data_IF_127467981814
#
_entry.id   IF_127467981814
#
_cell.length_a   1.000
_cell.length_b   1.000
_cell.length_c   1.000
_cell.angle_alpha   90.00
_cell.angle_beta   90.00
_cell.angle_gamma   90.00
#
_symmetry.space_group_name_H-M   'P 1'
#
loop_
_entity.id
_entity.type
_entity.pdbx_description
1 polymer ?
#
# COMPACT_ATOMS: atom_id res chain seq x y z
N UNK A 1 17.63 -9.86 -13.48
CA UNK A 1 16.72 -9.56 -15.02
C UNK A 1 15.71 -8.37 -14.19
N UNK A 2 15.96 -7.66 -14.27
CA UNK A 2 14.75 -6.68 -13.97
C UNK A 2 13.56 -6.36 -14.97
N UNK A 3 12.43 -7.81 -14.23
CA UNK A 3 10.77 -8.19 -14.62
C UNK A 3 10.36 -7.05 -15.49
N UNK A 4 10.19 -7.13 -16.52
CA UNK A 4 9.46 -6.07 -17.16
C UNK A 4 8.13 -5.64 -15.83
N UNK A 5 8.29 -4.15 -16.07
CA UNK A 5 7.00 -3.48 -15.07
C UNK A 5 5.96 -3.15 -15.66
N UNK A 6 4.52 -4.16 -15.90
CA UNK A 6 3.21 -3.27 -16.60
C UNK A 6 3.18 -1.75 -15.82
N UNK A 7 2.88 -0.83 -16.83
CA UNK A 7 2.29 0.06 -16.50
C UNK A 7 0.36 -0.04 -16.53
N UNK A 8 -0.35 0.30 -15.65
CA UNK A 8 -1.46 0.33 -15.37
C UNK A 8 -2.04 1.51 -15.22
N UNK A 9 -3.18 2.37 -15.59
CA UNK A 9 -3.49 3.26 -14.82
C UNK A 9 -4.30 2.54 -13.32
N UNK A 10 -4.11 3.34 -12.51
CA UNK A 10 -4.84 3.26 -11.28
C UNK A 10 -5.69 4.89 -10.86
N UNK A 11 -7.17 4.34 -10.67
CA UNK A 11 -7.80 5.63 -9.89
C UNK A 11 -7.80 5.50 -8.85
N UNK A 12 -7.31 6.27 -8.02
CA UNK A 12 -6.83 6.92 -6.44
C UNK A 12 -7.70 8.14 -6.12
N UNK A 13 -8.57 8.00 -4.62
CA UNK A 13 -9.15 9.38 -4.54
C UNK A 13 -7.75 10.40 -3.92
N UNK A 14 -8.30 11.35 -3.90
CA UNK A 14 -6.98 12.21 -3.81
C UNK A 14 -6.24 12.31 -2.57
N UNK A 15 -7.46 12.37 -1.40
CA UNK A 15 -7.10 11.80 -0.27
C UNK A 15 -5.90 10.77 -0.18
N UNK A 16 -6.37 9.71 -0.58
CA UNK A 16 -5.26 8.28 -0.49
C UNK A 16 -3.86 8.41 -1.16
N UNK A 17 -4.52 9.21 -2.37
CA UNK A 17 -3.04 9.47 -2.68
C UNK A 17 -2.19 10.51 -2.03
N UNK A 18 -3.11 11.49 -1.16
CA UNK A 18 -1.92 12.74 -0.70
C UNK A 18 -1.37 11.72 0.75
N UNK A 19 -1.83 10.71 1.42
CA UNK A 19 -2.01 9.73 2.39
C UNK A 19 -0.86 9.03 1.94
N UNK A 20 -0.74 8.26 0.91
CA UNK A 20 0.15 7.33 0.59
C UNK A 20 1.89 8.30 -0.03
N UNK A 21 1.68 9.82 -0.67
CA UNK A 21 2.55 10.47 -0.77
C UNK A 21 3.35 10.88 0.32
N UNK A 22 2.63 11.09 1.21
CA UNK A 22 3.38 11.63 2.87
C UNK A 22 4.18 10.67 3.52
N UNK A 23 3.61 9.64 2.93
CA UNK A 23 4.59 7.96 4.09
C UNK A 23 5.75 7.69 2.80
N UNK A 24 5.46 8.48 1.68
CA UNK A 24 6.78 7.89 0.78
C UNK A 24 7.70 8.97 0.95
N UNK A 25 7.48 10.16 1.06
CA UNK A 25 8.58 10.90 2.02
C UNK A 25 9.06 11.09 2.99
N UNK A 26 8.49 10.25 4.46
CA UNK A 26 8.53 9.74 5.13
C UNK A 26 10.02 9.22 5.37
N UNK A 27 9.56 7.64 4.00
CA UNK A 27 10.56 6.67 4.04
C UNK A 27 11.05 6.70 3.13
N UNK A 28 11.47 8.29 2.65
CA UNK A 28 12.73 8.51 1.55
C UNK A 28 12.16 8.01 0.12
N UNK A 29 11.00 7.84 -0.27
CA UNK A 29 11.16 6.16 -1.64
C UNK A 29 10.09 7.48 -2.60
N UNK A 30 10.24 6.95 -3.81
CA UNK A 30 8.79 7.64 -4.63
C UNK A 30 7.95 6.88 -4.37
N UNK A 31 6.96 7.96 -4.81
CA UNK A 31 5.42 7.44 -4.70
C UNK A 31 4.86 6.15 -5.23
N UNK A 32 5.88 6.04 -6.31
CA UNK A 32 5.04 4.33 -7.15
C UNK A 32 6.12 3.54 -6.46
N UNK A 33 7.00 3.66 -6.03
CA UNK A 33 7.99 2.69 -5.11
C UNK A 33 6.84 2.42 -4.10
N UNK A 34 6.32 3.57 -2.86
CA UNK A 34 5.70 3.00 -2.10
C UNK A 34 4.26 2.34 -2.22
N UNK A 35 3.50 2.51 -3.93
CA UNK A 35 2.65 2.26 -4.09
C UNK A 35 2.81 0.35 -4.54
N UNK A 36 3.94 0.23 -5.13
CA UNK A 36 4.94 -1.07 -5.53
C UNK A 36 4.40 -1.94 -4.30
N UNK A 37 5.47 -1.57 -2.84
CA UNK A 37 5.55 -1.98 -1.78
C UNK A 37 4.57 -2.79 -1.14
N UNK A 38 3.24 -1.55 -1.10
CA UNK A 38 2.11 -1.62 -0.51
C UNK A 38 1.19 -2.89 -1.02
N UNK A 39 1.09 -2.78 -2.26
CA UNK A 39 0.05 -3.96 -3.26
C UNK A 39 1.79 -4.94 -2.65
N UNK A 40 2.59 -5.05 -2.90
CA UNK A 40 3.28 -6.50 -2.49
C UNK A 40 2.80 -7.21 -1.22
N UNK A 41 3.24 -6.46 -0.34
CA UNK A 41 2.60 -6.86 1.31
C UNK A 41 1.42 -7.39 1.24
N UNK A 42 0.50 -6.66 0.61
CA UNK A 42 -1.11 -6.71 0.47
C UNK A 42 -1.08 -8.94 -0.28
N UNK A 43 -0.75 -8.71 -1.28
CA UNK A 43 -0.54 -9.78 -1.74
C UNK A 43 0.07 -11.20 -0.94
N UNK A 44 1.61 -10.91 -0.37
CA UNK A 44 2.24 -11.35 0.35
C UNK A 44 1.30 -12.34 1.30
N UNK A 45 0.69 -11.19 2.12
CA UNK A 45 -0.17 -11.16 3.28
C UNK A 45 -1.40 -12.48 3.09
N UNK A 46 -2.16 -12.19 2.11
CA UNK A 46 -3.03 -12.90 1.37
C UNK A 46 -2.79 -14.41 1.01
N UNK A 47 -1.26 -14.19 0.59
CA UNK A 47 -0.81 -15.68 0.23
C UNK A 47 -0.40 -16.72 1.75
N UNK A 48 -0.26 -15.57 2.65
CA UNK A 48 0.43 -16.53 3.82
C UNK A 48 -1.15 -16.57 4.59
N UNK A 49 -1.87 -15.90 4.64
CA UNK A 49 -3.22 -16.07 5.40
C UNK A 49 -4.52 -16.89 5.18
N UNK A 50 -4.48 -16.74 3.46
CA UNK A 50 -5.59 -17.98 3.26
C UNK A 50 -6.35 -16.40 2.91
N UNK A 51 -7.17 -15.59 3.54
CA UNK A 51 -8.16 -14.75 3.45
C UNK A 51 -7.54 -13.21 3.43
N UNK A 52 -8.68 -12.66 3.05
CA UNK A 52 -8.28 -10.94 2.76
C UNK A 52 -8.55 -9.95 4.26
N UNK A 53 -7.36 -9.86 4.55
CA UNK A 53 -7.05 -9.23 5.76
C UNK A 53 -7.42 -7.48 5.99
N UNK A 54 -8.40 -7.11 5.94
CA UNK A 54 -8.56 -5.76 6.20
C UNK A 54 -8.21 -5.33 7.58
N UNK A 55 -6.99 -4.70 7.84
CA UNK A 55 -6.60 -4.34 9.30
C UNK A 55 -7.52 -3.57 9.68
N UNK A 56 -8.32 -3.62 10.36
CA UNK A 56 -9.08 -2.80 11.25
C UNK A 56 -8.23 -2.48 12.66
N UNK A 57 -7.39 -1.65 12.20
CA UNK A 57 -6.49 -1.23 13.73
C UNK A 57 -7.22 0.05 14.05
N UNK A 58 -8.73 -0.22 14.31
CA UNK A 58 -9.72 0.45 15.12
C UNK A 58 -9.08 0.52 16.97
N UNK A 59 -7.94 0.80 17.26
CA UNK A 59 -8.19 0.26 18.84
C UNK A 59 -6.99 1.49 19.16
N UNK A 60 -8.28 2.83 19.09
CA UNK A 60 -8.12 4.01 20.53
C UNK A 60 -9.53 4.63 19.89
N UNK A 61 -10.32 4.57 21.26
CA UNK A 61 -11.03 5.54 21.83
C UNK A 61 -11.70 4.65 23.11
N UNK A 62 -10.93 4.79 24.30
CA UNK A 62 -10.22 4.48 25.64
C UNK A 62 -12.49 4.20 25.90
N UNK A 63 -12.54 3.99 27.20
CA UNK A 63 -13.30 3.87 28.71
C UNK A 63 -14.14 4.80 28.84
#
# INVERSE_FOLDING_TARGET
>A
MAGRKKQIALRLSQKLYEEIAAWAEEDFRSINGQIEYLLTECVRQRKKTGRYVPGNSTEKTTR
#
